data_IF_702655951223
#
_entry.id   IF_702655951223
#
_cell.length_a   1.000
_cell.length_b   1.000
_cell.length_c   1.000
_cell.angle_alpha   90.00
_cell.angle_beta   90.00
_cell.angle_gamma   90.00
#
_symmetry.space_group_name_H-M   'P 1'
#
loop_
_entity.id
_entity.type
_entity.pdbx_description
1 polymer ?
#
# COMPACT_ATOMS: atom_id res chain seq x y z
N UNK A 1 -5.64 7.16 -16.02
CA UNK A 1 -4.42 7.50 -14.92
C UNK A 1 -4.96 8.75 -13.94
N UNK A 2 -5.45 8.14 -12.85
CA UNK A 2 -5.56 8.58 -11.44
C UNK A 2 -4.38 9.13 -10.98
N UNK A 3 -4.39 11.00 -10.85
CA UNK A 3 -2.85 11.33 -10.24
C UNK A 3 -3.21 11.07 -8.92
N UNK A 4 -1.95 10.20 -8.61
CA UNK A 4 -1.58 9.61 -7.11
C UNK A 4 -1.30 10.02 -6.52
N UNK A 5 -0.95 11.48 -6.87
CA UNK A 5 -0.03 12.77 -6.38
C UNK A 5 -1.28 13.30 -5.38
N UNK A 6 -2.70 13.27 -5.80
CA UNK A 6 -4.11 13.92 -5.04
C UNK A 6 -5.07 12.85 -4.16
N UNK A 7 -4.53 11.73 -3.57
CA UNK A 7 -5.04 11.12 -2.82
C UNK A 7 -5.12 12.10 -1.46
N UNK A 8 -6.24 12.23 -0.83
CA UNK A 8 -6.40 12.49 0.10
C UNK A 8 -5.09 11.83 1.51
N UNK A 9 -5.41 10.42 1.37
CA UNK A 9 -4.71 9.47 1.63
C UNK A 9 -2.98 10.18 2.05
N UNK A 10 -2.54 10.52 1.03
CA UNK A 10 -1.33 11.28 0.82
C UNK A 10 -1.05 12.40 1.43
N UNK A 11 -2.26 13.51 1.78
CA UNK A 11 -1.61 14.77 2.23
C UNK A 11 -1.88 14.56 3.71
N UNK A 12 -3.16 13.45 4.52
CA UNK A 12 -2.69 13.00 5.81
C UNK A 12 -1.49 12.58 6.12
N UNK A 13 -0.72 11.85 5.47
CA UNK A 13 0.50 11.03 6.10
C UNK A 13 1.89 12.14 5.79
N UNK A 14 2.10 13.17 5.04
CA UNK A 14 2.75 14.27 4.92
C UNK A 14 2.48 14.81 6.29
N UNK A 15 1.16 15.22 6.70
CA UNK A 15 1.08 16.10 7.63
C UNK A 15 1.48 15.61 8.70
N UNK A 16 1.11 14.50 9.02
CA UNK A 16 1.52 13.57 10.18
C UNK A 16 2.76 13.59 10.08
N UNK A 17 3.63 13.53 9.27
CA UNK A 17 5.16 12.91 8.83
C UNK A 17 6.30 14.72 9.78
N UNK A 18 5.23 15.97 8.92
CA UNK A 18 5.65 17.13 9.82
C UNK A 18 5.39 17.26 11.33
N UNK A 19 4.31 16.97 11.78
CA UNK A 19 4.18 17.21 13.28
C UNK A 19 4.99 16.26 13.68
N UNK A 20 5.44 15.40 13.40
CA UNK A 20 6.66 14.71 14.19
C UNK A 20 8.26 15.08 13.91
N UNK A 21 8.13 15.65 12.66
CA UNK A 21 9.82 16.14 12.55
C UNK A 21 9.94 17.22 12.82
N UNK A 22 8.79 18.72 13.29
CA UNK A 22 9.30 19.40 14.29
C UNK A 22 9.95 19.63 15.23
N UNK A 23 9.63 18.79 16.40
CA UNK A 23 9.62 18.15 17.78
C UNK A 23 11.27 17.94 17.34
N UNK A 24 11.87 16.78 17.03
CA UNK A 24 12.95 15.91 16.42
C UNK A 24 13.69 17.26 16.02
N UNK A 25 13.36 17.66 15.37
CA UNK A 25 14.39 19.08 14.92
C UNK A 25 14.77 19.55 15.76
N UNK A 26 13.57 20.12 16.46
CA UNK A 26 13.71 21.18 17.35
C UNK A 26 14.55 20.16 18.62
N UNK A 27 14.23 19.36 18.82
CA UNK A 27 15.34 18.25 19.61
C UNK A 27 17.08 18.44 19.37
N UNK A 28 17.14 17.70 18.20
CA UNK A 28 18.39 17.59 17.29
C UNK A 28 18.92 19.21 17.63
N UNK A 29 18.50 20.60 17.15
CA UNK A 29 18.99 21.98 16.87
C UNK A 29 19.61 21.85 18.76
N UNK A 30 18.60 21.46 19.54
CA UNK A 30 19.20 21.60 20.93
C UNK A 30 20.32 20.97 21.71
N UNK A 31 19.96 19.80 21.71
CA UNK A 31 21.02 19.16 21.54
C UNK A 31 22.76 18.80 20.94
N UNK A 32 22.67 18.61 19.93
CA UNK A 32 23.28 18.35 18.99
C UNK A 32 24.57 19.74 18.27
N UNK A 33 23.60 20.71 18.04
CA UNK A 33 24.57 22.03 17.57
C UNK A 33 25.38 22.55 18.73
N UNK A 34 25.44 22.50 20.28
CA UNK A 34 26.94 23.19 20.61
C UNK A 34 27.86 22.03 21.09
N UNK A 35 27.89 21.07 20.19
CA UNK A 35 28.71 19.72 20.11
C UNK A 35 29.69 19.89 18.68
N UNK A 36 28.91 20.75 17.78
CA UNK A 36 29.21 20.78 16.37
C UNK A 36 28.72 19.46 15.47
N UNK A 37 28.28 17.94 15.86
CA UNK A 37 27.48 17.18 15.95
C UNK A 37 27.21 17.26 14.25
N UNK A 38 27.38 17.73 13.42
CA UNK A 38 26.50 18.08 12.19
C UNK A 38 26.08 16.24 11.74
N UNK A 39 26.52 15.04 11.70
CA UNK A 39 25.70 13.95 11.31
C UNK A 39 24.53 13.77 11.99
N UNK A 40 24.52 13.76 13.22
CA UNK A 40 23.54 13.66 13.97
C UNK A 40 22.38 14.89 14.25
N UNK A 41 23.24 15.87 13.84
CA UNK A 41 21.88 17.06 13.59
C UNK A 41 21.20 16.89 12.43
N UNK A 42 21.54 16.58 11.29
CA UNK A 42 21.23 16.08 9.88
C UNK A 42 20.48 15.10 9.96
N UNK A 43 20.97 13.76 10.47
CA UNK A 43 20.98 12.23 10.21
C UNK A 43 19.02 12.14 10.91
N UNK A 44 18.91 12.46 12.64
CA UNK A 44 18.06 12.16 13.55
C UNK A 44 17.04 12.88 12.67
N UNK A 45 17.07 14.04 12.27
CA UNK A 45 15.31 15.06 11.75
C UNK A 45 15.28 14.32 10.60
N UNK A 46 15.89 13.72 9.69
CA UNK A 46 15.80 12.94 8.52
C UNK A 46 15.19 11.64 8.56
N UNK A 47 16.00 10.87 9.70
CA UNK A 47 15.50 9.49 9.73
C UNK A 47 14.22 9.85 10.81
N UNK A 48 13.69 10.21 11.36
CA UNK A 48 12.63 10.78 12.42
C UNK A 48 11.49 11.31 11.03
N UNK A 49 11.86 12.04 10.20
CA UNK A 49 10.22 12.36 8.89
C UNK A 49 10.45 10.85 8.28
N UNK A 50 11.74 10.20 7.59
CA UNK A 50 10.98 9.14 6.75
C UNK A 50 10.77 8.00 7.73
N UNK A 51 10.88 7.66 8.79
CA UNK A 51 10.02 6.68 9.80
C UNK A 51 8.47 6.92 9.98
N UNK A 52 8.53 8.66 10.10
CA UNK A 52 6.93 8.85 10.56
C UNK A 52 6.50 8.93 9.30
N UNK A 53 6.89 8.83 8.13
CA UNK A 53 6.10 8.95 6.88
C UNK A 53 5.81 8.06 6.66
N UNK A 54 6.37 6.62 6.41
CA UNK A 54 5.69 5.09 6.55
C UNK A 54 5.28 4.87 7.35
N UNK A 55 4.85 4.79 8.41
CA UNK A 55 4.45 5.03 9.60
C UNK A 55 3.11 5.72 9.50
N UNK A 56 2.87 6.46 9.77
CA UNK A 56 1.84 7.40 8.99
C UNK A 56 1.03 7.08 7.56
N UNK A 57 1.65 6.11 6.37
CA UNK A 57 0.86 5.89 5.36
C UNK A 57 0.52 4.32 5.66
N UNK A 58 1.41 3.33 6.03
CA UNK A 58 1.19 1.90 6.89
C UNK A 58 -0.52 2.42 7.88
N UNK A 59 -0.46 3.26 8.47
CA UNK A 59 -1.36 3.37 9.49
C UNK A 59 -2.60 3.47 8.77
N UNK A 60 -2.43 4.67 7.59
CA UNK A 60 -3.85 5.05 7.26
C UNK A 60 -3.98 4.06 5.88
N UNK A 61 -3.22 3.43 5.95
CA UNK A 61 -3.58 2.41 4.51
C UNK A 61 -4.33 1.23 5.24
N UNK A 62 -3.86 0.59 6.94
CA UNK A 62 -4.42 -0.07 7.38
C UNK A 62 -6.22 0.32 8.06
N UNK A 63 -5.92 1.44 8.13
CA UNK A 63 -7.54 2.48 8.56
C UNK A 63 -8.04 2.73 7.24
N UNK A 64 -7.91 2.76 6.20
CA UNK A 64 -8.86 2.65 5.05
C UNK A 64 -9.37 1.37 4.99
N UNK A 65 -8.86 0.14 5.11
CA UNK A 65 -9.53 -0.82 4.93
C UNK A 65 -10.49 -1.19 6.28
N UNK A 66 -9.69 -0.78 7.38
CA UNK A 66 -10.56 -1.40 8.95
C UNK A 66 -11.77 -0.41 8.96
N UNK A 67 -11.93 0.53 8.73
CA UNK A 67 -13.01 1.37 8.74
C UNK A 67 -14.26 1.54 7.45
N UNK A 68 -13.80 0.66 6.37
CA UNK A 68 -14.57 1.12 5.64
C UNK A 68 -15.71 -0.19 5.73
N UNK A 69 -17.17 0.90 5.40
CA UNK A 69 -18.39 0.01 5.74
C UNK A 69 -18.97 0.20 4.48
N UNK A 70 -18.75 0.00 3.45
CA UNK A 70 -18.52 0.03 1.72
C UNK A 70 -19.21 -1.45 1.37
N UNK A 71 -20.54 -1.53 1.26
CA UNK A 71 -20.21 -3.01 0.28
C UNK A 71 -19.61 -3.19 -1.38
N UNK A 72 -19.33 -4.30 -0.99
CA UNK A 72 -18.28 -4.78 -2.13
C UNK A 72 -19.03 -4.44 -3.51
N UNK A 73 -18.60 -3.75 -4.37
CA UNK A 73 -18.47 -3.90 -6.40
C UNK A 73 -18.11 -5.01 -6.40
N UNK A 74 -18.77 -5.99 -7.40
CA UNK A 74 -18.12 -7.21 -7.88
C UNK A 74 -18.17 -6.98 -9.42
N UNK A 75 -16.62 -6.81 -10.14
CA UNK A 75 -16.35 -6.95 -11.59
C UNK A 75 -15.81 -8.04 -11.83
N UNK A 76 -15.79 -8.27 -13.30
CA UNK A 76 -15.35 -9.13 -14.05
C UNK A 76 -14.21 -8.94 -14.55
N UNK A 77 -12.92 -9.77 -14.09
CA UNK A 77 -11.42 -9.44 -15.02
C UNK A 77 -11.14 -10.19 -15.86
N UNK A 78 -10.29 -10.41 -17.46
CA UNK A 78 -9.47 -11.15 -17.75
C UNK A 78 -7.93 -11.86 -17.33
N UNK A 79 -7.55 -12.88 -16.98
CA UNK A 79 -6.46 -13.07 -16.62
C UNK A 79 -5.76 -12.91 -17.99
N UNK A 80 -4.61 -12.14 -17.62
CA UNK A 80 -3.60 -11.66 -19.18
C UNK A 80 -2.22 -12.66 -19.25
N UNK A 81 -2.23 -12.51 -17.50
CA UNK A 81 -0.72 -13.75 -17.48
C UNK A 81 -0.75 -13.99 -15.82
N UNK A 82 0.41 -15.10 -16.17
CA UNK A 82 0.76 -15.90 -14.77
C UNK A 82 2.00 -15.88 -14.04
N UNK A 83 2.02 -15.26 -13.19
CA UNK A 83 4.10 -15.31 -12.41
C UNK A 83 3.32 -15.97 -11.36
N UNK A 84 5.20 -16.67 -10.74
CA UNK A 84 5.26 -17.09 -9.89
C UNK A 84 6.25 -16.39 -9.37
N UNK A 85 6.55 -15.84 -8.16
CA UNK A 85 7.55 -14.96 -7.49
C UNK A 85 8.12 -16.09 -6.14
N UNK A 86 9.40 -16.25 -6.56
CA UNK A 86 9.44 -17.12 -5.73
C UNK A 86 10.77 -16.20 -4.60
N UNK A 87 10.08 -16.23 -3.57
CA UNK A 87 11.11 -14.86 -2.42
C UNK A 87 12.35 -15.59 -2.06
N UNK A 88 13.39 -14.96 -1.79
CA UNK A 88 14.51 -15.58 -1.27
C UNK A 88 14.28 -15.81 -0.02
N UNK A 89 12.95 -16.07 1.53
CA UNK A 89 12.98 -16.52 2.31
C UNK A 89 11.60 -17.73 2.22
N UNK A 90 11.30 -18.67 1.32
CA UNK A 90 9.93 -19.32 1.70
C UNK A 90 8.70 -19.34 1.53
N UNK A 91 8.27 -17.95 0.91
CA UNK A 91 7.45 -17.44 0.40
C UNK A 91 7.15 -17.43 -0.93
N UNK A 92 6.46 -18.38 -1.65
CA UNK A 92 6.46 -18.29 -3.36
C UNK A 92 5.13 -17.46 -2.98
N UNK A 93 5.34 -16.27 -3.91
CA UNK A 93 3.54 -15.77 -4.31
C UNK A 93 3.17 -15.81 -5.16
N UNK A 94 1.95 -16.32 -5.65
CA UNK A 94 1.29 -16.07 -7.06
C UNK A 94 0.35 -15.19 -7.19
N UNK A 95 0.41 -15.14 -8.73
CA UNK A 95 0.06 -13.46 -9.15
C UNK A 95 -0.43 -13.70 -10.26
N UNK A 96 -1.65 -12.66 -10.77
CA UNK A 96 -1.96 -12.56 -11.80
C UNK A 96 -1.89 -11.51 -12.36
N UNK A 97 -1.75 -11.67 -13.57
CA UNK A 97 -1.68 -10.17 -14.00
C UNK A 97 -3.33 -9.86 -15.00
N UNK A 98 -4.29 -9.14 -14.31
CA UNK A 98 -5.76 -9.74 -14.38
C UNK A 98 -5.78 -7.69 -15.70
N UNK A 99 -6.98 -7.93 -16.75
CA UNK A 99 -7.22 -6.43 -17.66
C UNK A 99 -8.98 -6.50 -17.05
N UNK A 100 -8.90 -5.20 -17.42
CA UNK A 100 -10.96 -5.24 -17.48
C UNK A 100 -10.36 -3.18 -18.49
N UNK A 101 -10.94 -3.54 -19.15
CA UNK A 101 -11.21 -2.09 -20.38
C UNK A 101 -9.19 -1.84 -20.70
N UNK A 102 -9.69 -0.88 -20.57
CA UNK A 102 -7.63 -0.35 -20.72
C UNK A 102 -6.84 -0.50 -19.51
N UNK A 103 -7.57 -1.06 -18.42
CA UNK A 103 -6.87 -1.27 -16.88
C UNK A 103 -6.62 -2.43 -16.96
N UNK A 104 -5.19 -2.88 -16.57
CA UNK A 104 -4.02 -3.71 -15.94
C UNK A 104 -3.52 -3.77 -14.88
N UNK A 105 -3.74 -4.60 -14.23
CA UNK A 105 -3.02 -4.07 -13.02
C UNK A 105 -2.58 -5.94 -12.32
N UNK A 106 -2.01 -6.19 -11.44
CA UNK A 106 -1.69 -7.62 -10.73
C UNK A 106 -2.04 -8.01 -9.15
N UNK A 107 -2.85 -8.66 -9.27
CA UNK A 107 -3.37 -9.57 -8.06
C UNK A 107 -2.81 -10.63 -7.84
N UNK A 108 -2.14 -10.36 -6.41
CA UNK A 108 -1.64 -11.63 -5.48
C UNK A 108 -3.24 -12.64 -5.23
N UNK A 109 -2.70 -13.99 -5.68
CA UNK A 109 -4.04 -15.21 -5.33
C UNK A 109 -3.39 -16.17 -4.26
N UNK A 110 -4.37 -16.89 -3.95
CA UNK A 110 -3.73 -18.25 -3.54
C UNK A 110 -3.41 -19.17 -4.24
N UNK A 111 -2.53 -20.00 -3.73
CA UNK A 111 -1.84 -21.44 -4.84
C UNK A 111 -3.07 -22.30 -5.04
N UNK A 112 -4.25 -22.35 -4.80
CA UNK A 112 -5.19 -23.19 -5.13
C UNK A 112 -6.07 -22.06 -6.21
N UNK A 113 -6.03 -20.75 -6.14
CA UNK A 113 -6.57 -20.02 -6.82
C UNK A 113 -6.13 -20.16 -8.72
N UNK A 114 -4.36 -19.80 -8.82
CA UNK A 114 -3.36 -19.89 -9.24
C UNK A 114 -4.23 -21.30 -10.31
N UNK A 115 -3.53 -22.88 -9.75
CA UNK A 115 -3.66 -23.85 -10.25
C UNK A 115 -5.27 -23.85 -11.19
N UNK A 116 -6.19 -23.46 -10.22
CA UNK A 116 -7.25 -23.68 -10.77
C UNK A 116 -7.99 -22.75 -12.14
N UNK A 117 -7.26 -21.56 -12.44
CA UNK A 117 -7.34 -20.43 -13.53
C UNK A 117 -6.27 -20.74 -14.39
N UNK A 118 -6.94 -20.67 -15.81
CA UNK A 118 -6.02 -20.59 -16.75
C UNK A 118 -5.96 -18.82 -17.53
N UNK A 119 -4.96 -18.77 -18.27
CA UNK A 119 -4.77 -17.33 -19.10
C UNK A 119 -5.61 -17.18 -20.03
N UNK A 120 -6.76 -16.36 -20.22
CA UNK A 120 -7.99 -15.98 -21.10
C UNK A 120 -8.96 -16.55 -19.82
N UNK A 121 -8.73 -16.96 -18.70
CA UNK A 121 -10.18 -17.32 -17.77
C UNK A 121 -10.59 -15.53 -17.13
N UNK A 122 -11.78 -15.92 -16.58
CA UNK A 122 -12.39 -14.79 -16.14
C UNK A 122 -12.30 -14.65 -14.43
N UNK A 123 -11.91 -13.72 -13.82
CA UNK A 123 -11.82 -13.66 -12.58
C UNK A 123 -12.98 -12.91 -11.91
N UNK A 124 -13.36 -12.76 -10.58
CA UNK A 124 -14.40 -12.06 -10.01
C UNK A 124 -13.62 -11.61 -8.66
N UNK A 125 -13.42 -10.32 -8.76
CA UNK A 125 -13.21 -9.41 -8.00
C UNK A 125 -13.73 -8.61 -7.24
N UNK A 126 -13.70 -8.98 -5.79
CA UNK A 126 -15.07 -7.59 -4.92
C UNK A 126 -13.91 -6.30 -4.72
N UNK A 127 -14.95 -5.32 -5.24
CA UNK A 127 -13.92 -4.04 -5.01
C UNK A 127 -14.74 -3.51 -4.21
N UNK A 128 -13.61 -2.58 -3.18
CA UNK A 128 -14.26 -1.91 -2.51
C UNK A 128 -13.54 -0.52 -2.17
N UNK A 129 -14.69 0.67 -2.24
CA UNK A 129 -14.44 1.94 -1.88
C UNK A 129 -13.50 2.68 -1.14
N UNK A 130 -13.00 2.04 -0.44
CA UNK A 130 -12.06 2.22 0.89
C UNK A 130 -12.85 3.66 2.09
N UNK A 131 -12.89 3.61 3.11
CA UNK A 131 -12.97 4.84 4.08
C UNK A 131 -12.20 5.94 3.75
N UNK A 132 -11.61 6.63 2.86
CA UNK A 132 -10.93 7.58 2.24
C UNK A 132 -10.90 7.50 0.99
N UNK A 133 -11.98 6.70 0.36
CA UNK A 133 -11.91 6.85 -0.84
C UNK A 133 -11.18 6.08 -2.02
N UNK A 134 -10.26 5.30 -1.33
CA UNK A 134 -8.83 4.88 -2.19
C UNK A 134 -9.62 3.27 -1.94
N UNK A 135 -9.59 3.10 -3.24
CA UNK A 135 -10.22 1.54 -3.80
C UNK A 135 -9.55 0.68 -3.62
N UNK A 136 -9.97 -0.44 -3.14
CA UNK A 136 -9.03 -2.06 -2.83
C UNK A 136 -9.89 -2.83 -3.32
N UNK A 137 -9.13 -4.32 -3.54
CA UNK A 137 -9.46 -5.37 -3.96
C UNK A 137 -9.23 -6.46 -2.96
N UNK A 138 -10.67 -7.48 -2.88
CA UNK A 138 -10.08 -8.60 -2.33
C UNK A 138 -10.77 -9.83 -3.22
N UNK A 139 -9.37 -10.55 -2.82
CA UNK A 139 -9.85 -11.99 -4.48
C UNK A 139 -10.43 -12.83 -3.56
N UNK A 140 -11.88 -13.21 -3.18
CA UNK A 140 -13.03 -13.87 -2.61
C UNK A 140 -11.94 -15.33 -3.15
N UNK A 141 -11.66 -16.33 -2.06
CA UNK A 141 -11.17 -17.69 -1.79
C UNK A 141 -12.42 -17.97 -2.27
N UNK A 142 -13.03 -18.61 -3.11
CA UNK A 142 -14.35 -19.35 -3.13
C UNK A 142 -13.92 -21.05 -2.41
N UNK A 143 -14.00 -20.50 -1.08
CA UNK A 143 -14.33 -21.51 -0.05
C UNK A 143 -15.83 -22.42 -0.39
N UNK A 144 -15.50 -23.39 -1.24
CA UNK A 144 -16.84 -24.35 -1.36
C UNK A 144 -16.47 -25.31 0.37
#
# INVERSE_FOLDING_TARGET
>A
MHDEFTSPFMWVSIIVSIIVFIPCLIYAIRYFMPYRDWENLIGLPLGALLCSFVFAWLTVSSMNVYLDMSAPTYEEYIIMDKDIRAGSRQATTYEFEVKKDDTTFTIGVSETTYYSHEINDTIKLSIYSGAFNEPYYIHENSSK
#
